data_IF_714392998389
#
_entry.id   IF_714392998389
#
_cell.length_a   1.000
_cell.length_b   1.000
_cell.length_c   1.000
_cell.angle_alpha   90.00
_cell.angle_beta   90.00
_cell.angle_gamma   90.00
#
_symmetry.space_group_name_H-M   'P 1'
#
loop_
_entity.id
_entity.type
_entity.pdbx_description
1 polymer ?
#
# COMPACT_ATOMS: atom_id res chain seq x y z
N UNK A 1 1.90 41.95 28.86
CA UNK A 1 1.96 41.59 27.38
C UNK A 1 1.82 39.91 27.33
N UNK A 2 0.68 39.46 27.52
CA UNK A 2 -0.19 38.11 28.17
C UNK A 2 -1.44 37.64 27.83
N UNK A 3 -1.84 39.13 26.70
CA UNK A 3 -3.16 38.65 26.51
C UNK A 3 -3.45 37.37 25.40
N UNK A 4 -2.16 37.08 24.54
CA UNK A 4 -2.69 35.93 23.24
C UNK A 4 -2.76 34.66 23.37
N UNK A 5 -2.25 34.28 24.77
CA UNK A 5 -1.78 33.34 25.36
C UNK A 5 -3.19 32.14 25.37
N UNK A 6 -4.06 32.95 25.81
CA UNK A 6 -5.59 32.18 25.86
C UNK A 6 -6.49 31.80 25.03
N UNK A 7 -6.39 32.41 23.67
CA UNK A 7 -7.04 32.39 22.51
C UNK A 7 -6.89 31.18 21.55
N UNK A 8 -5.75 30.90 21.54
CA UNK A 8 -4.88 29.41 21.01
C UNK A 8 -6.36 27.99 21.59
N UNK A 9 -6.20 27.88 22.95
CA UNK A 9 -6.53 27.13 23.39
C UNK A 9 -8.15 26.31 23.15
N UNK A 10 -8.62 27.84 22.29
CA UNK A 10 -10.19 27.35 22.38
C UNK A 10 -10.33 26.89 20.92
N UNK A 11 -9.32 27.39 19.88
CA UNK A 11 -9.64 26.81 18.54
C UNK A 11 -9.42 25.77 18.42
N UNK A 12 -8.39 24.41 19.13
CA UNK A 12 -8.05 23.31 18.70
C UNK A 12 -9.65 22.84 19.20
N UNK A 13 -10.32 23.12 20.31
CA UNK A 13 -11.75 22.31 19.99
C UNK A 13 -12.56 21.77 19.21
N UNK A 14 -12.57 22.66 18.43
CA UNK A 14 -13.26 22.15 16.93
C UNK A 14 -13.18 21.44 15.71
N UNK A 15 -11.54 21.13 15.95
CA UNK A 15 -11.42 20.29 14.63
C UNK A 15 -11.22 18.71 15.04
N UNK A 16 -11.61 18.11 16.16
CA UNK A 16 -11.78 17.21 16.34
C UNK A 16 -12.88 16.30 16.43
N UNK A 17 -14.09 17.14 15.97
CA UNK A 17 -15.63 17.09 16.25
C UNK A 17 -16.35 16.96 14.83
N UNK A 18 -16.29 16.12 13.84
CA UNK A 18 -17.24 16.27 12.92
C UNK A 18 -16.76 15.44 11.94
N UNK A 19 -16.90 14.04 11.76
CA UNK A 19 -17.73 13.53 10.70
C UNK A 19 -18.55 13.67 10.15
N UNK A 20 -18.54 13.33 8.62
CA UNK A 20 -19.30 12.96 7.68
C UNK A 20 -18.50 14.31 6.42
N UNK A 21 -18.63 14.37 4.78
CA UNK A 21 -19.13 13.67 4.00
C UNK A 21 -18.95 14.65 2.84
N UNK A 22 -18.68 13.44 1.57
CA UNK A 22 -18.69 14.19 0.26
C UNK A 22 -18.07 15.75 -0.33
N UNK A 23 -18.17 15.53 -1.36
CA UNK A 23 -17.44 16.43 -2.73
C UNK A 23 -16.08 16.61 -2.72
N UNK A 24 -15.30 16.47 -4.40
CA UNK A 24 -16.11 16.44 -5.55
C UNK A 24 -15.44 17.40 -6.05
N UNK A 25 -15.46 17.23 -7.85
CA UNK A 25 -14.89 18.51 -8.60
C UNK A 25 -13.43 18.90 -8.44
N UNK A 26 -12.62 18.86 -9.61
CA UNK A 26 -12.82 19.21 -11.04
C UNK A 26 -11.87 17.88 -11.72
N UNK A 27 -12.25 17.09 -12.78
CA UNK A 27 -12.65 17.56 -14.20
C UNK A 27 -11.35 17.79 -14.74
N UNK A 28 -10.44 18.05 -16.50
CA UNK A 28 -11.88 17.08 -17.56
C UNK A 28 -10.92 16.45 -18.69
N UNK A 29 -11.50 15.88 -19.25
CA UNK A 29 -11.39 15.33 -20.83
C UNK A 29 -9.78 14.77 -21.01
N UNK A 30 -10.03 13.57 -21.89
CA UNK A 30 -11.36 12.79 -22.87
C UNK A 30 -10.29 12.14 -23.38
N UNK A 31 -11.49 11.01 -24.39
CA UNK A 31 -10.70 9.86 -25.26
C UNK A 31 -10.80 8.52 -25.39
N UNK A 32 -12.24 8.02 -25.74
CA UNK A 32 -11.85 6.20 -25.32
C UNK A 32 -11.36 5.87 -26.48
N UNK A 33 -10.22 5.41 -26.12
CA UNK A 33 -10.03 4.05 -27.03
C UNK A 33 -9.96 2.31 -26.17
N UNK A 34 -10.77 1.40 -26.89
CA UNK A 34 -10.66 0.29 -26.35
C UNK A 34 -9.00 -0.13 -27.51
N UNK A 35 -8.60 -0.41 -26.76
CA UNK A 35 -7.16 -0.80 -27.48
C UNK A 35 -5.75 -1.58 -26.41
N UNK A 36 -5.97 -3.01 -27.04
CA UNK A 36 -4.95 -3.69 -25.83
C UNK A 36 -3.06 -3.05 -26.31
N UNK A 37 -3.48 -2.64 -24.98
CA UNK A 37 -1.71 -2.30 -24.38
C UNK A 37 -1.33 -3.57 -23.45
N UNK A 38 -0.68 -4.59 -23.89
CA UNK A 38 0.16 -5.44 -22.57
C UNK A 38 0.99 -4.41 -21.92
N UNK A 39 0.99 -3.78 -21.37
CA UNK A 39 1.82 -2.61 -20.85
C UNK A 39 3.16 -3.81 -19.78
N UNK A 40 3.58 -4.63 -20.67
CA UNK A 40 4.54 -6.04 -19.83
C UNK A 40 5.73 -5.02 -19.53
N UNK A 41 5.39 -4.11 -18.53
CA UNK A 41 6.68 -3.39 -18.05
C UNK A 41 8.05 -4.29 -17.27
N UNK A 42 8.42 -5.25 -17.94
CA UNK A 42 9.81 -6.05 -17.76
C UNK A 42 10.32 -5.42 -16.68
N UNK A 43 10.43 -5.24 -15.82
CA UNK A 43 11.33 -5.13 -14.62
C UNK A 43 11.61 -6.67 -13.62
N UNK A 44 12.11 -7.70 -15.14
CA UNK A 44 12.39 -9.04 -14.71
C UNK A 44 13.58 -8.56 -14.92
N UNK A 45 14.30 -7.63 -13.61
CA UNK A 45 15.60 -7.67 -12.88
C UNK A 45 16.37 -9.01 -12.54
N UNK A 46 16.89 -9.93 -13.49
CA UNK A 46 17.46 -11.21 -13.27
C UNK A 46 18.49 -10.90 -12.00
N UNK A 47 18.66 -10.37 -11.43
CA UNK A 47 19.52 -10.11 -10.64
C UNK A 47 19.37 -10.04 -8.80
N UNK A 48 19.29 -11.33 -8.67
CA UNK A 48 19.67 -12.08 -7.18
C UNK A 48 18.01 -11.77 -6.27
N UNK A 49 17.02 -11.76 -6.98
CA UNK A 49 16.14 -11.37 -5.74
C UNK A 49 15.81 -12.65 -5.04
N UNK A 50 15.62 -12.93 -3.85
CA UNK A 50 15.65 -13.86 -3.17
C UNK A 50 14.34 -14.70 -3.43
N UNK A 51 14.21 -15.95 -3.13
CA UNK A 51 12.76 -16.55 -3.95
C UNK A 51 11.70 -16.61 -3.01
N UNK A 52 11.50 -15.58 -1.82
CA UNK A 52 10.54 -15.42 -0.87
C UNK A 52 10.13 -14.13 -1.45
N UNK A 53 10.69 -13.01 -1.92
CA UNK A 53 10.60 -12.13 -2.76
C UNK A 53 9.73 -12.20 -4.08
N UNK A 54 10.37 -13.08 -4.91
CA UNK A 54 10.05 -13.72 -6.13
C UNK A 54 8.47 -14.48 -6.14
N UNK A 55 8.32 -14.89 -4.61
CA UNK A 55 6.54 -15.63 -5.01
C UNK A 55 5.69 -13.93 -4.23
N UNK A 56 6.41 -13.17 -4.42
CA UNK A 56 5.31 -11.78 -4.00
C UNK A 56 5.27 -11.05 -5.47
N UNK A 57 6.12 -10.67 -6.51
CA UNK A 57 6.18 -10.33 -7.23
C UNK A 57 4.74 -10.59 -7.97
N UNK A 58 4.28 -11.68 -7.87
CA UNK A 58 2.66 -11.70 -9.01
C UNK A 58 1.54 -10.63 -8.15
N UNK A 59 1.77 -10.05 -7.14
CA UNK A 59 0.77 -9.29 -5.88
C UNK A 59 1.09 -7.71 -6.93
N UNK A 60 2.17 -7.59 -7.84
CA UNK A 60 2.30 -6.08 -8.17
C UNK A 60 1.24 -6.22 -9.13
N UNK A 61 0.95 -7.24 -9.64
CA UNK A 61 -0.15 -7.57 -11.41
C UNK A 61 -1.42 -7.44 -10.99
N UNK A 62 -2.14 -8.28 -9.34
CA UNK A 62 -3.15 -8.76 -8.85
C UNK A 62 -3.76 -7.72 -8.55
N UNK A 63 -5.08 -7.70 -9.16
CA UNK A 63 -5.86 -6.48 -8.56
C UNK A 63 -6.85 -6.97 -6.70
N UNK A 64 -6.76 -5.52 -6.68
CA UNK A 64 -7.16 -5.77 -5.07
C UNK A 64 -8.19 -6.02 -4.61
N UNK A 65 -9.41 -6.94 -5.38
CA UNK A 65 -10.60 -7.35 -4.88
C UNK A 65 -9.78 -9.32 -4.64
N UNK A 66 -8.87 -9.80 -5.55
CA UNK A 66 -8.45 -10.98 -5.22
C UNK A 66 -7.26 -11.39 -3.75
N UNK A 67 -8.02 -10.54 -2.64
CA UNK A 67 -7.38 -11.15 -1.16
C UNK A 67 -7.00 -12.00 -1.06
N UNK A 68 -7.61 -13.25 -1.33
CA UNK A 68 -7.30 -14.80 -1.27
C UNK A 68 -5.90 -15.17 -1.57
N UNK A 69 -5.55 -14.62 -2.82
CA UNK A 69 -4.74 -14.43 -3.67
C UNK A 69 -3.39 -13.77 -3.20
N UNK A 70 -3.45 -12.65 -2.69
CA UNK A 70 -2.80 -11.70 -2.18
C UNK A 70 -2.22 -12.62 -0.72
N UNK A 71 -2.81 -13.10 -0.29
CA UNK A 71 -2.74 -13.85 1.19
C UNK A 71 -2.27 -14.83 0.96
N UNK A 72 -2.53 -15.74 0.05
CA UNK A 72 -1.63 -16.80 -0.67
C UNK A 72 0.13 -16.59 -0.74
N UNK A 73 0.00 -15.44 -1.82
CA UNK A 73 1.62 -14.93 -2.38
C UNK A 73 2.24 -14.88 -0.42
N UNK A 74 1.34 -14.49 0.50
CA UNK A 74 2.14 -13.94 1.11
C UNK A 74 2.48 -14.95 1.82
N UNK A 75 1.64 -15.98 2.25
CA UNK A 75 2.16 -16.91 3.14
C UNK A 75 3.04 -18.27 2.35
N UNK A 76 3.19 -18.02 1.12
CA UNK A 76 4.10 -19.11 0.32
C UNK A 76 5.51 -18.29 0.77
N UNK A 77 5.53 -16.47 0.31
CA UNK A 77 6.46 -15.82 0.85
C UNK A 77 7.24 -16.41 2.38
N UNK A 78 6.37 -16.17 3.02
CA UNK A 78 6.66 -16.75 4.58
C UNK A 78 7.28 -17.74 5.25
N UNK A 79 6.73 -19.13 4.17
CA UNK A 79 7.05 -20.35 4.26
C UNK A 79 8.52 -20.85 3.89
N UNK A 80 9.05 -19.24 2.91
CA UNK A 80 10.93 -19.59 1.73
C UNK A 80 11.50 -18.93 3.20
N UNK A 81 11.11 -18.25 4.64
CA UNK A 81 11.88 -17.95 5.69
C UNK A 81 12.75 -16.33 5.26
N UNK A 82 11.75 -15.59 4.92
CA UNK A 82 12.36 -14.29 5.03
C UNK A 82 12.75 -13.75 5.74
N UNK A 83 13.67 -12.15 5.54
CA UNK A 83 14.41 -11.44 6.83
C UNK A 83 13.19 -11.14 7.59
N UNK A 84 13.43 -11.06 8.93
CA UNK A 84 13.08 -10.79 10.09
C UNK A 84 11.90 -9.37 9.72
N UNK A 85 12.56 -8.37 9.42
CA UNK A 85 11.58 -7.07 8.87
C UNK A 85 10.63 -7.18 7.89
N UNK A 86 11.02 -8.07 6.93
CA UNK A 86 9.87 -8.56 6.00
C UNK A 86 9.18 -8.98 6.21
N UNK A 87 9.48 -9.98 7.21
CA UNK A 87 8.44 -11.26 7.74
C UNK A 87 7.63 -10.59 8.61
N UNK A 88 7.94 -9.17 9.44
CA UNK A 88 7.01 -8.42 10.32
C UNK A 88 5.84 -7.72 9.68
N UNK A 89 6.63 -7.10 8.86
CA UNK A 89 5.70 -6.52 7.59
C UNK A 89 4.47 -7.21 7.18
N UNK A 90 4.46 -8.42 6.86
CA UNK A 90 4.00 -9.55 6.12
C UNK A 90 3.51 -9.72 7.07
N UNK A 91 3.59 -10.50 7.80
CA UNK A 91 2.46 -11.21 9.34
C UNK A 91 1.90 -9.82 9.56
N UNK A 92 1.90 -9.11 10.24
CA UNK A 92 0.84 -7.63 10.13
C UNK A 92 0.14 -7.31 9.34
N UNK A 93 0.28 -7.16 7.87
CA UNK A 93 -0.42 -7.01 6.97
C UNK A 93 -1.33 -8.41 6.19
N UNK A 94 -1.67 -9.50 7.08
CA UNK A 94 -2.33 -10.79 6.87
C UNK A 94 -3.28 -10.82 8.23
N UNK A 95 -2.61 -10.51 9.63
CA UNK A 95 -3.28 -10.22 10.92
C UNK A 95 -4.31 -10.11 10.82
N UNK A 96 -5.26 -10.91 11.77
CA UNK A 96 -6.65 -10.33 12.31
C UNK A 96 -7.32 -8.78 12.16
N UNK A 97 -6.83 -7.50 12.69
CA UNK A 97 -6.65 -6.50 13.12
C UNK A 97 -6.54 -5.88 11.30
N UNK A 98 -5.55 -6.08 10.92
CA UNK A 98 -5.25 -5.05 9.74
C UNK A 98 -6.44 -5.94 8.62
N UNK A 99 -6.39 -7.36 8.57
CA UNK A 99 -6.93 -8.50 7.59
C UNK A 99 -8.72 -8.24 7.88
N UNK A 100 -9.58 -6.97 7.75
CA UNK A 100 -10.88 -7.39 7.81
C UNK A 100 -11.28 -7.18 6.54
N UNK A 101 -12.59 -7.33 6.30
CA UNK A 101 -13.29 -6.99 4.99
C UNK A 101 -12.54 -7.07 4.17
N UNK A 102 -12.65 -6.01 3.17
CA UNK A 102 -11.91 -5.52 2.15
C UNK A 102 -10.78 -4.87 2.47
N UNK A 103 -9.76 -5.33 3.23
CA UNK A 103 -8.40 -4.99 3.41
C UNK A 103 -7.61 -5.60 2.65
N UNK A 104 -7.53 -6.40 1.64
CA UNK A 104 -6.77 -6.50 0.44
C UNK A 104 -6.26 -5.48 -0.20
N UNK A 105 -6.61 -3.89 -0.27
CA UNK A 105 -5.71 -2.56 -0.05
C UNK A 105 -4.86 -2.57 0.37
N UNK A 106 -4.82 -2.46 1.47
CA UNK A 106 -3.79 -1.71 2.63
C UNK A 106 -2.08 -3.25 2.86
N UNK A 107 -3.38 -4.19 2.81
CA UNK A 107 -2.52 -5.49 2.42
C UNK A 107 -1.63 -5.33 1.31
N UNK A 108 -2.00 -5.41 -0.20
CA UNK A 108 -1.32 -5.31 -1.44
C UNK A 108 -0.41 -3.94 -1.31
N UNK A 109 -0.52 -2.85 -0.41
CA UNK A 109 0.57 -1.64 -0.43
C UNK A 109 1.96 -2.18 0.25
N UNK A 110 1.13 -2.96 1.62
CA UNK A 110 2.08 -3.34 2.22
C UNK A 110 3.14 -4.59 1.68
N UNK A 111 3.14 -5.31 0.63
CA UNK A 111 3.63 -6.08 -0.40
C UNK A 111 4.53 -5.37 -1.13
N UNK A 112 3.68 -4.24 -1.49
CA UNK A 112 4.50 -3.72 -2.92
C UNK A 112 5.44 -2.62 -2.15
N UNK A 113 5.18 -2.46 -0.65
CA UNK A 113 6.57 -1.96 0.27
C UNK A 113 7.71 -2.78 0.15
N UNK A 114 7.29 -4.09 0.76
CA UNK A 114 8.16 -5.03 1.03
C UNK A 114 9.22 -5.12 -0.41
N UNK A 115 8.34 -5.44 -1.69
CA UNK A 115 9.29 -5.49 -2.75
C UNK A 115 10.27 -4.35 -3.18
N UNK A 116 9.34 -3.16 -2.69
CA UNK A 116 10.20 -2.12 -3.02
C UNK A 116 11.71 -1.95 -2.03
N UNK A 117 11.51 -2.08 -1.12
CA UNK A 117 12.92 -2.42 -0.20
C UNK A 117 13.57 -3.57 -0.67
N UNK A 118 13.19 -4.33 -1.37
CA UNK A 118 14.08 -5.49 -1.60
C UNK A 118 14.69 -5.28 -2.79
N UNK A 119 13.91 -4.58 -3.94
CA UNK A 119 14.81 -4.41 -5.15
C UNK A 119 15.72 -2.38 -5.06
N UNK A 120 15.88 -1.93 -3.57
CA UNK A 120 16.58 -0.70 -3.08
C UNK A 120 15.80 0.06 -3.99
N UNK A 121 14.27 0.03 -4.37
CA UNK A 121 13.29 1.11 -5.44
C UNK A 121 13.26 1.79 -3.65
N UNK A 122 13.77 2.84 -3.48
CA UNK A 122 13.32 3.91 -2.28
C UNK A 122 12.36 4.65 -3.12
N UNK A 123 10.73 4.49 -3.38
CA UNK A 123 10.18 5.40 -3.11
C UNK A 123 10.29 6.75 -2.85
N UNK A 124 10.30 7.76 -3.64
CA UNK A 124 11.55 9.10 -3.50
C UNK A 124 9.77 9.41 -1.85
N UNK A 125 10.50 10.17 -0.96
CA UNK A 125 9.65 11.15 0.11
C UNK A 125 9.14 12.18 -0.47
N UNK A 126 8.08 12.74 -0.92
CA UNK A 126 7.45 14.01 -1.28
C UNK A 126 8.06 14.55 -0.41
N UNK A 127 9.11 15.30 -0.19
CA UNK A 127 9.31 16.35 0.60
C UNK A 127 8.60 18.21 0.78
#
# INVERSE_FOLDING_TARGET
MEADALLLAEATKKILGSLNTENNILTIDDGGSDETSASEKTMLNDGNIPEWAQLLEPVRKLPTNVGARIKRCIYDALNKGPPEWAKNILEHSISKEVYKGNASGPTKKAVLSVLADVYGESLPEET
#
